data_IF_479228757977
#
_entry.id   IF_479228757977
#
_cell.length_a   1.000
_cell.length_b   1.000
_cell.length_c   1.000
_cell.angle_alpha   90.00
_cell.angle_beta   90.00
_cell.angle_gamma   90.00
#
_symmetry.space_group_name_H-M   'P 1'
#
loop_
_entity.id
_entity.type
_entity.pdbx_description
1 polymer ?
#
# COMPACT_ATOMS: atom_id res chain seq x y z
N UNK A 1 -24.31 -8.56 -50.58
CA UNK A 1 -23.44 -7.07 -50.61
C UNK A 1 -21.79 -7.56 -50.49
N UNK A 2 -21.75 -7.12 -51.05
CA UNK A 2 -19.32 -7.24 -51.21
C UNK A 2 -18.97 -7.16 -49.66
N UNK A 3 -18.48 -8.00 -49.75
CA UNK A 3 -17.72 -7.81 -48.04
C UNK A 3 -16.79 -6.29 -47.86
N UNK A 4 -15.95 -5.97 -48.84
CA UNK A 4 -15.48 -4.73 -49.36
C UNK A 4 -16.50 -3.45 -48.59
N UNK A 5 -17.58 -3.69 -49.41
CA UNK A 5 -18.39 -2.55 -49.36
C UNK A 5 -19.41 -2.80 -47.67
N UNK A 6 -18.93 -4.14 -46.45
CA UNK A 6 -19.33 -4.09 -45.63
C UNK A 6 -17.90 -3.73 -44.73
N UNK A 7 -17.11 -4.29 -44.75
CA UNK A 7 -15.69 -3.50 -43.93
C UNK A 7 -15.92 -1.92 -44.31
N UNK A 8 -16.10 -1.00 -45.25
CA UNK A 8 -16.03 0.12 -45.13
C UNK A 8 -16.91 0.58 -44.17
N UNK A 9 -18.41 0.25 -44.25
CA UNK A 9 -19.84 0.70 -43.98
C UNK A 9 -19.34 0.79 -41.91
N UNK A 10 -19.48 -0.56 -42.10
CA UNK A 10 -18.34 -1.07 -40.21
C UNK A 10 -17.74 -0.23 -39.90
N UNK A 11 -16.17 0.25 -40.22
CA UNK A 11 -14.95 1.12 -40.04
C UNK A 11 -15.75 2.30 -40.31
N UNK A 12 -16.88 2.76 -40.34
CA UNK A 12 -17.27 4.20 -40.41
C UNK A 12 -18.51 4.49 -39.28
N UNK A 13 -19.29 3.64 -39.47
CA UNK A 13 -20.41 2.89 -38.25
C UNK A 13 -20.11 1.61 -37.81
N UNK A 14 -19.81 1.44 -36.72
CA UNK A 14 -19.83 0.19 -36.29
C UNK A 14 -21.10 -0.42 -35.92
N UNK A 15 -21.94 -0.26 -35.34
CA UNK A 15 -23.17 -0.27 -35.15
C UNK A 15 -24.20 -0.69 -36.41
N UNK A 16 -23.66 -0.33 -37.54
CA UNK A 16 -24.33 -1.41 -38.71
C UNK A 16 -24.16 -2.77 -38.55
N UNK A 17 -23.49 -3.50 -37.73
CA UNK A 17 -23.35 -4.50 -37.44
C UNK A 17 -24.86 -5.31 -36.99
N UNK A 18 -25.14 -4.74 -36.21
CA UNK A 18 -26.90 -5.08 -35.80
C UNK A 18 -27.65 -5.44 -37.19
N UNK A 19 -27.18 -4.32 -38.05
CA UNK A 19 -28.34 -4.53 -39.54
C UNK A 19 -28.11 -5.35 -40.00
N UNK A 20 -26.71 -6.25 -40.02
CA UNK A 20 -26.44 -7.46 -40.83
C UNK A 20 -27.02 -8.47 -40.60
N UNK A 21 -28.02 -9.37 -41.80
CA UNK A 21 -28.79 -10.72 -41.69
C UNK A 21 -27.81 -12.05 -40.62
N UNK A 22 -26.26 -11.79 -41.42
CA UNK A 22 -25.80 -12.68 -41.01
C UNK A 22 -24.45 -12.16 -40.47
N UNK A 23 -23.20 -12.40 -39.14
CA UNK A 23 -22.42 -11.90 -38.89
C UNK A 23 -21.44 -13.01 -38.59
N UNK A 24 -20.10 -13.03 -39.26
CA UNK A 24 -18.95 -13.76 -38.68
C UNK A 24 -17.79 -13.34 -38.20
N UNK A 25 -17.11 -13.96 -37.01
CA UNK A 25 -16.44 -14.16 -36.28
C UNK A 25 -15.08 -12.92 -36.76
N UNK A 26 -14.89 -12.67 -38.18
CA UNK A 26 -14.44 -11.64 -38.47
C UNK A 26 -14.57 -10.29 -38.58
N UNK A 27 -15.78 -10.19 -39.28
CA UNK A 27 -16.29 -9.08 -39.07
C UNK A 27 -16.30 -8.56 -37.47
N UNK A 28 -17.17 -9.36 -36.34
CA UNK A 28 -16.83 -8.99 -34.95
C UNK A 28 -15.41 -8.55 -34.51
N UNK A 29 -14.20 -9.49 -34.56
CA UNK A 29 -13.15 -8.83 -34.61
C UNK A 29 -12.74 -7.56 -35.23
N UNK A 30 -13.39 -7.21 -36.55
CA UNK A 30 -12.62 -6.33 -37.33
C UNK A 30 -13.26 -5.05 -36.63
N UNK A 31 -14.45 -5.03 -36.07
CA UNK A 31 -14.39 -3.50 -35.79
C UNK A 31 -14.30 -3.57 -33.98
N UNK A 32 -13.86 -4.70 -33.31
CA UNK A 32 -13.53 -4.48 -32.16
C UNK A 32 -12.29 -4.14 -31.68
N UNK A 33 -11.37 -4.25 -33.03
CA UNK A 33 -10.07 -4.64 -33.43
C UNK A 33 -9.26 -2.61 -33.97
N UNK A 34 -10.84 -1.85 -34.43
CA UNK A 34 -10.75 -0.56 -34.32
C UNK A 34 -10.63 0.21 -33.24
N UNK A 35 -11.77 0.02 -32.42
CA UNK A 35 -12.40 -0.14 -30.79
C UNK A 35 -12.75 -0.82 -30.18
N UNK A 36 -12.49 -1.38 -29.07
CA UNK A 36 -12.33 -2.61 -27.95
C UNK A 36 -13.97 -2.11 -27.75
N UNK A 37 -14.57 -0.89 -27.11
CA UNK A 37 -15.60 -0.44 -27.03
C UNK A 37 -17.04 -0.74 -28.01
N UNK A 38 -16.81 -1.38 -29.29
CA UNK A 38 -17.49 -2.03 -30.12
C UNK A 38 -18.25 -2.72 -29.76
N UNK A 39 -17.33 -3.91 -28.97
CA UNK A 39 -18.21 -5.41 -28.02
C UNK A 39 -19.58 -4.95 -28.02
N UNK A 40 -19.90 -3.76 -27.57
CA UNK A 40 -21.63 -3.24 -27.39
C UNK A 40 -21.98 -3.65 -27.91
N UNK A 41 -22.04 -3.79 -29.32
CA UNK A 41 -22.94 -3.51 -30.84
C UNK A 41 -22.73 -5.05 -30.45
N UNK A 42 -22.29 -5.88 -30.26
CA UNK A 42 -21.87 -7.48 -30.63
C UNK A 42 -22.79 -8.39 -29.24
N UNK A 43 -23.69 -9.51 -29.80
CA UNK A 43 -24.66 -9.46 -28.91
C UNK A 43 -24.33 -10.71 -27.43
N UNK A 44 -23.86 -11.93 -28.26
CA UNK A 44 -23.06 -12.74 -28.02
C UNK A 44 -21.82 -13.00 -28.31
N UNK A 45 -20.72 -11.98 -27.97
CA UNK A 45 -19.62 -12.40 -28.58
C UNK A 45 -18.67 -13.31 -27.80
N UNK A 46 -17.99 -13.82 -28.90
CA UNK A 46 -17.08 -15.36 -28.68
C UNK A 46 -15.75 -14.68 -27.69
N UNK A 47 -15.34 -15.63 -27.16
CA UNK A 47 -14.08 -15.78 -26.52
C UNK A 47 -12.95 -14.69 -26.84
N UNK A 48 -12.70 -15.31 -28.18
CA UNK A 48 -11.30 -14.45 -29.09
C UNK A 48 -11.90 -13.19 -29.31
N UNK A 49 -13.19 -12.66 -29.61
CA UNK A 49 -13.60 -11.42 -29.85
C UNK A 49 -13.83 -10.58 -28.63
N UNK A 50 -14.50 -11.09 -27.15
CA UNK A 50 -13.91 -10.66 -26.53
C UNK A 50 -12.45 -10.83 -25.65
N UNK A 51 -11.35 -11.40 -26.01
CA UNK A 51 -10.01 -10.82 -26.21
C UNK A 51 -9.45 -9.77 -26.91
N UNK A 52 -9.67 -9.73 -27.78
CA UNK A 52 -9.39 -8.71 -29.42
C UNK A 52 -10.19 -7.23 -28.59
N UNK A 53 -10.81 -7.68 -27.84
CA UNK A 53 -12.22 -6.02 -27.76
C UNK A 53 -11.23 -5.77 -26.10
N UNK A 54 -10.57 -6.37 -25.21
CA UNK A 54 -10.44 -6.35 -23.79
C UNK A 54 -8.47 -5.84 -24.09
N UNK A 55 -7.68 -6.55 -25.28
CA UNK A 55 -6.65 -6.14 -25.52
C UNK A 55 -6.18 -4.92 -26.16
N UNK A 56 -7.83 -4.62 -27.28
CA UNK A 56 -7.03 -3.03 -27.57
C UNK A 56 -7.72 -2.04 -26.31
N UNK A 57 -8.89 -2.22 -25.82
CA UNK A 57 -9.94 -1.29 -24.66
C UNK A 57 -10.24 -2.04 -23.20
N UNK A 58 -9.33 -2.51 -22.74
CA UNK A 58 -9.60 -2.77 -21.21
C UNK A 58 -10.80 -2.81 -20.34
N UNK A 59 -11.19 -1.34 -20.40
CA UNK A 59 -12.41 -0.64 -19.65
C UNK A 59 -13.61 -1.45 -20.80
N UNK A 60 -13.55 -1.84 -21.49
CA UNK A 60 -14.33 -2.62 -22.77
C UNK A 60 -15.20 -3.83 -21.98
N UNK A 61 -14.67 -4.25 -20.52
CA UNK A 61 -15.16 -5.18 -20.24
C UNK A 61 -16.69 -5.27 -19.40
N UNK A 62 -16.96 -3.65 -19.35
CA UNK A 62 -18.12 -2.95 -18.85
C UNK A 62 -19.19 -3.46 -19.50
N UNK A 63 -18.94 -4.11 -20.77
CA UNK A 63 -20.09 -4.54 -21.86
C UNK A 63 -20.29 -6.18 -21.93
N UNK A 64 -19.42 -6.53 -21.45
CA UNK A 64 -19.25 -8.17 -21.35
C UNK A 64 -19.96 -8.76 -19.99
N UNK A 65 -21.30 -9.33 -20.42
CA UNK A 65 -21.97 -9.46 -19.40
C UNK A 65 -21.42 -10.75 -18.08
N UNK A 66 -20.77 -12.09 -19.25
CA UNK A 66 -19.86 -12.79 -18.08
C UNK A 66 -18.94 -13.35 -18.83
N UNK A 67 -17.43 -12.39 -17.58
CA UNK A 67 -16.42 -12.53 -17.95
C UNK A 67 -15.70 -13.72 -17.50
N UNK A 68 -15.06 -14.83 -18.28
CA UNK A 68 -14.32 -15.82 -17.83
C UNK A 68 -13.26 -15.02 -17.10
N UNK A 69 -12.82 -16.07 -16.63
CA UNK A 69 -11.58 -16.05 -15.64
C UNK A 69 -10.39 -15.62 -16.32
N UNK A 70 -10.26 -16.24 -17.69
CA UNK A 70 -8.82 -16.07 -18.28
C UNK A 70 -8.80 -14.31 -19.05
N UNK A 71 -10.74 -13.98 -19.02
CA UNK A 71 -9.77 -12.94 -19.99
C UNK A 71 -10.34 -11.77 -18.94
N UNK A 72 -10.93 -11.91 -17.57
CA UNK A 72 -10.66 -10.95 -16.52
C UNK A 72 -9.35 -10.97 -16.10
N UNK A 73 -8.31 -11.88 -15.73
CA UNK A 73 -7.15 -11.87 -15.63
C UNK A 73 -6.46 -11.24 -16.64
N UNK A 74 -6.52 -11.24 -17.63
CA UNK A 74 -6.16 -10.14 -19.18
C UNK A 74 -6.46 -9.40 -19.34
N UNK A 75 -7.87 -8.29 -18.75
CA UNK A 75 -8.28 -7.37 -18.35
C UNK A 75 -7.14 -6.73 -17.45
N UNK A 76 -7.29 -7.04 -15.96
CA UNK A 76 -6.92 -6.67 -15.07
C UNK A 76 -5.11 -6.56 -15.02
N UNK A 77 -4.83 -7.37 -15.48
CA UNK A 77 -3.37 -7.10 -16.36
C UNK A 77 -2.76 -5.90 -16.85
N UNK A 78 -3.63 -5.93 -17.97
CA UNK A 78 -3.74 -4.85 -18.76
C UNK A 78 -3.46 -3.53 -18.01
N UNK A 79 -4.52 -3.54 -17.02
CA UNK A 79 -5.23 -2.24 -16.57
C UNK A 79 -5.65 -2.67 -14.97
N UNK A 80 -5.13 -2.73 -14.31
CA UNK A 80 -5.47 -3.06 -12.49
C UNK A 80 -6.86 -2.69 -12.34
N UNK A 81 -6.97 -1.30 -12.44
CA UNK A 81 -8.59 -0.41 -12.05
C UNK A 81 -9.54 -0.82 -13.24
N UNK A 82 -9.59 -1.73 -14.31
CA UNK A 82 -10.65 -2.27 -15.19
C UNK A 82 -11.53 -3.16 -14.16
N UNK A 83 -10.68 -3.46 -12.76
CA UNK A 83 -12.10 -4.45 -11.75
C UNK A 83 -12.70 -3.64 -11.69
N UNK A 84 -13.05 -2.33 -11.41
CA UNK A 84 -14.17 -1.29 -11.32
C UNK A 84 -15.53 -1.52 -12.25
N UNK A 85 -15.06 -2.09 -13.84
CA UNK A 85 -16.07 -2.52 -14.77
C UNK A 85 -16.22 -3.47 -14.64
N UNK A 86 -15.55 -4.82 -14.26
CA UNK A 86 -15.86 -6.14 -14.46
C UNK A 86 -17.19 -6.78 -13.19
N UNK A 87 -18.15 -6.92 -14.27
CA UNK A 87 -19.43 -7.40 -13.20
C UNK A 87 -19.18 -8.86 -12.33
N UNK A 88 -19.32 -8.86 -11.01
CA UNK A 88 -19.01 -9.91 -10.34
C UNK A 88 -17.85 -11.14 -10.49
N UNK A 89 -16.62 -9.70 -10.58
CA UNK A 89 -14.93 -10.35 -10.61
C UNK A 89 -14.61 -11.69 -9.34
N UNK A 90 -14.51 -12.52 -9.97
CA UNK A 90 -14.42 -14.15 -9.20
C UNK A 90 -12.90 -13.57 -8.37
N UNK A 91 -12.87 -14.35 -7.55
CA UNK A 91 -11.76 -14.07 -6.14
C UNK A 91 -10.18 -14.13 -6.89
N UNK A 92 -9.96 -14.75 -8.04
CA UNK A 92 -8.80 -15.08 -8.61
C UNK A 92 -8.26 -13.63 -9.65
N UNK A 93 -9.38 -13.16 -10.07
CA UNK A 93 -9.28 -11.60 -11.16
C UNK A 93 -8.99 -10.92 -10.12
N UNK A 94 -9.52 -10.81 -8.41
CA UNK A 94 -9.61 -9.71 -7.68
C UNK A 94 -8.11 -9.75 -7.07
N UNK A 95 -7.53 -10.99 -6.64
CA UNK A 95 -6.08 -11.08 -6.40
C UNK A 95 -5.57 -10.49 -7.47
N UNK A 96 -5.51 -11.12 -8.60
CA UNK A 96 -4.49 -10.73 -10.00
C UNK A 96 -4.54 -9.25 -10.08
N UNK A 97 -5.39 -8.53 -9.91
CA UNK A 97 -5.80 -7.00 -9.96
C UNK A 97 -4.90 -6.42 -8.61
N UNK A 98 -4.99 -6.76 -7.19
CA UNK A 98 -4.52 -6.39 -6.48
C UNK A 98 -2.95 -6.72 -6.66
N UNK A 99 -2.47 -7.61 -6.94
CA UNK A 99 -0.87 -8.41 -7.50
C UNK A 99 -0.38 -7.73 -8.22
N UNK A 100 -1.33 -6.99 -9.23
CA UNK A 100 -0.96 -5.78 -10.29
C UNK A 100 -0.78 -4.44 -9.69
N UNK A 101 -2.00 -4.14 -8.53
CA UNK A 101 -1.83 -2.86 -8.02
C UNK A 101 -2.41 -2.90 -6.70
N UNK A 102 -1.86 -2.87 -5.43
CA UNK A 102 -2.78 -3.29 -4.51
C UNK A 102 -3.83 -1.83 -4.07
N UNK A 103 -3.92 -0.85 -4.93
CA UNK A 103 -4.67 -0.23 -5.03
C UNK A 103 -6.77 -0.19 -5.39
N UNK A 104 -6.01 -1.58 -6.24
CA UNK A 104 -7.58 -2.44 -6.65
C UNK A 104 -8.04 -2.41 -5.57
N UNK A 105 -7.86 -3.08 -4.10
CA UNK A 105 -8.64 -3.34 -3.13
C UNK A 105 -9.42 -2.38 -3.40
N UNK A 106 -9.57 -0.98 -3.33
CA UNK A 106 -11.05 -0.26 -3.25
C UNK A 106 -12.15 -0.51 -4.36
N UNK A 107 -11.84 -1.50 -5.23
CA UNK A 107 -13.32 -1.73 -6.14
C UNK A 107 -13.68 -3.01 -5.30
N UNK A 108 -13.01 -3.53 -4.07
CA UNK A 108 -13.45 -4.69 -3.53
C UNK A 108 -14.72 -4.50 -2.59
N UNK A 109 -15.60 -5.19 -2.65
CA UNK A 109 -16.36 -4.99 -1.52
C UNK A 109 -16.52 -5.92 -0.30
N UNK A 110 -15.86 -5.56 1.23
CA UNK A 110 -15.73 -6.29 2.39
C UNK A 110 -14.53 -7.21 2.10
N UNK A 111 -13.52 -6.70 1.62
CA UNK A 111 -12.00 -7.63 1.03
C UNK A 111 -11.82 -8.36 2.55
N UNK A 112 -11.41 -10.04 2.30
CA UNK A 112 -10.95 -10.41 3.50
C UNK A 112 -9.33 -9.59 3.73
N UNK A 113 -9.37 -10.47 5.08
CA UNK A 113 -7.77 -10.01 5.87
C UNK A 113 -6.52 -10.61 4.67
N UNK A 114 -6.89 -11.58 3.93
CA UNK A 114 -5.41 -12.13 2.96
C UNK A 114 -5.45 -11.10 1.83
N UNK A 115 -6.88 -10.68 1.13
CA UNK A 115 -6.45 -9.67 0.42
C UNK A 115 -6.05 -8.13 0.95
N UNK A 116 -6.59 -8.29 2.14
CA UNK A 116 -5.11 -6.58 2.61
C UNK A 116 -4.66 -6.99 3.03
N UNK A 117 -3.71 -7.74 3.30
CA UNK A 117 -2.60 -8.22 3.63
C UNK A 117 -1.77 -8.17 1.97
N UNK A 118 -2.53 -9.25 1.50
CA UNK A 118 -1.90 -8.65 -0.36
C UNK A 118 -1.81 -7.27 -0.61
N UNK A 119 -2.66 -6.39 -0.19
CA UNK A 119 -2.92 -5.16 -0.79
C UNK A 119 -1.56 -4.18 -0.27
N UNK A 120 -1.48 -4.64 0.73
CA UNK A 120 -0.41 -3.49 1.77
C UNK A 120 0.77 -3.84 1.44
N UNK A 121 0.83 -5.31 1.29
CA UNK A 121 2.30 -6.18 1.11
C UNK A 121 2.78 -5.26 -0.52
N UNK A 122 1.78 -5.17 -1.28
CA UNK A 122 2.38 -4.85 -2.68
C UNK A 122 2.30 -2.79 -2.14
N UNK A 123 1.62 -2.30 -2.38
CA UNK A 123 1.54 -0.91 -2.05
C UNK A 123 0.73 -0.39 -0.35
N UNK A 124 1.74 0.16 0.30
CA UNK A 124 1.45 0.29 1.63
C UNK A 124 1.04 1.11 1.66
N UNK A 125 0.38 1.92 0.83
CA UNK A 125 -0.76 3.24 0.83
C UNK A 125 -1.83 2.97 0.65
N UNK A 126 -2.02 1.85 -0.04
CA UNK A 126 -3.49 0.73 0.16
C UNK A 126 -4.12 1.24 0.76
N UNK A 127 -3.83 0.90 2.50
CA UNK A 127 -3.83 0.44 3.29
C UNK A 127 -5.22 2.29 3.79
N UNK A 128 -5.18 3.31 3.20
CA UNK A 128 -6.09 4.10 3.02
C UNK A 128 -7.19 3.89 2.30
N UNK A 129 -7.75 2.71 1.68
CA UNK A 129 -8.90 2.23 1.23
C UNK A 129 -9.41 1.15 1.95
N UNK A 130 -8.57 0.49 3.24
CA UNK A 130 -9.17 -0.39 3.91
C UNK A 130 -9.65 0.58 5.24
N UNK A 131 -11.31 0.71 5.35
CA UNK A 131 -12.18 1.29 6.45
C UNK A 131 -12.07 1.04 8.12
N UNK A 132 -11.55 -0.31 7.70
CA UNK A 132 -11.31 -1.24 9.49
C UNK A 132 -10.07 -1.97 9.50
N UNK A 133 -8.79 -1.78 9.19
CA UNK A 133 -7.82 -2.21 9.38
C UNK A 133 -7.12 -3.43 10.27
N UNK A 134 -7.39 -4.63 10.55
CA UNK A 134 -6.54 -5.54 11.52
C UNK A 134 -5.46 -5.09 12.42
N UNK A 135 -4.92 -5.04 13.04
CA UNK A 135 -3.56 -5.34 13.79
C UNK A 135 -2.58 -5.60 12.96
N UNK A 136 -2.94 -6.76 12.03
CA UNK A 136 -1.64 -7.98 11.58
C UNK A 136 -2.07 -6.40 9.87
N UNK A 137 -3.07 -6.01 9.58
CA UNK A 137 -2.92 -5.56 8.59
C UNK A 137 -1.69 -3.85 8.40
N UNK A 138 -2.06 -3.58 9.65
CA UNK A 138 -1.60 -1.89 10.07
C UNK A 138 -0.05 -2.26 10.48
N UNK A 139 0.35 -3.63 10.41
CA UNK A 139 1.42 -3.99 10.95
C UNK A 139 2.17 -3.96 9.34
N UNK A 140 1.56 -4.83 8.49
CA UNK A 140 2.25 -5.57 7.38
C UNK A 140 2.68 -3.93 6.45
N UNK A 141 1.63 -3.34 6.77
CA UNK A 141 1.67 -1.72 6.00
C UNK A 141 2.78 -1.15 6.17
N UNK A 142 3.02 -1.07 7.50
CA UNK A 142 4.20 -0.03 8.64
C UNK A 142 5.40 -0.70 8.07
N UNK A 143 5.62 -1.83 7.42
CA UNK A 143 6.70 -2.86 7.61
C UNK A 143 6.93 -2.64 6.43
N UNK A 144 6.40 -2.39 4.99
CA UNK A 144 6.33 -2.03 3.99
C UNK A 144 6.88 -0.81 4.02
N UNK A 145 6.16 0.11 4.45
CA UNK A 145 6.82 1.70 4.61
C UNK A 145 6.24 2.50 6.01
N UNK A 146 7.10 2.92 6.63
CA UNK A 146 6.74 3.99 8.33
C UNK A 146 5.21 4.45 8.24
N UNK A 147 6.15 5.14 6.75
CA UNK A 147 4.62 6.35 6.61
C UNK A 147 3.37 6.02 6.24
N UNK A 148 3.04 4.42 5.88
CA UNK A 148 1.64 4.12 6.24
C UNK A 148 0.82 4.56 7.51
N UNK A 149 1.57 4.56 8.57
CA UNK A 149 0.84 5.37 9.63
C UNK A 149 -0.33 6.67 9.27
N UNK A 150 0.33 6.87 8.42
CA UNK A 150 -0.72 8.59 8.45
C UNK A 150 -1.84 8.37 7.72
N UNK A 151 -2.56 6.59 7.26
CA UNK A 151 -3.49 6.53 6.89
C UNK A 151 -4.27 5.68 7.37
N UNK A 152 -4.01 5.43 8.47
CA UNK A 152 -4.44 5.03 9.60
C UNK A 152 -5.38 5.35 10.17
N UNK A 153 -6.79 5.22 10.59
CA UNK A 153 -7.51 6.52 10.89
C UNK A 153 -7.17 6.26 12.49
N UNK A 154 -7.44 5.07 12.76
CA UNK A 154 -7.44 4.72 14.14
C UNK A 154 -5.99 3.38 14.49
N UNK A 155 -4.99 4.18 14.54
CA UNK A 155 -3.71 3.21 14.75
C UNK A 155 -3.65 2.38 16.29
N UNK A 156 -2.99 1.18 15.78
CA UNK A 156 -2.97 0.29 17.45
C UNK A 156 -1.79 0.92 18.26
N UNK A 157 -1.74 1.05 19.12
CA UNK A 157 -0.18 1.52 20.38
C UNK A 157 0.54 0.74 18.96
N UNK A 158 0.67 -1.17 19.26
CA UNK A 158 1.41 -2.01 18.26
C UNK A 158 2.24 -1.37 16.70
N UNK A 159 0.96 -1.03 16.20
CA UNK A 159 1.60 0.25 14.85
C UNK A 159 1.97 1.60 15.10
N UNK A 160 1.61 2.12 16.12
CA UNK A 160 2.23 3.40 16.05
C UNK A 160 4.10 3.56 16.77
N UNK A 161 4.12 2.22 17.88
CA UNK A 161 5.44 2.19 18.33
C UNK A 161 6.15 1.36 16.82
N UNK A 162 5.75 0.32 15.77
CA UNK A 162 6.48 -0.46 15.00
C UNK A 162 6.91 1.09 14.11
N UNK A 163 5.84 1.76 13.79
CA UNK A 163 6.60 3.41 13.09
C UNK A 163 7.41 3.89 13.36
N UNK A 164 7.65 4.46 14.86
CA UNK A 164 8.32 5.15 15.53
C UNK A 164 9.64 4.05 15.64
N UNK A 165 9.94 3.03 15.87
CA UNK A 165 11.13 2.24 15.39
C UNK A 165 11.25 2.31 14.25
N UNK A 166 10.34 2.38 13.19
CA UNK A 166 11.17 1.97 12.12
C UNK A 166 11.88 3.36 11.80
N UNK A 167 11.58 4.19 11.85
CA UNK A 167 11.95 5.96 11.54
C UNK A 167 10.70 7.00 12.98
N UNK A 168 11.72 7.57 13.37
CA UNK A 168 11.46 8.87 14.88
C UNK A 168 10.54 9.87 13.77
N UNK A 169 10.67 9.75 12.56
CA UNK A 169 9.97 10.94 12.34
C UNK A 169 8.30 10.23 12.12
N UNK A 170 8.12 8.70 12.17
CA UNK A 170 6.91 8.57 12.62
C UNK A 170 6.01 9.60 13.10
N UNK A 171 6.52 9.95 14.20
CA UNK A 171 5.89 10.58 15.24
C UNK A 171 4.67 11.95 14.63
N UNK A 172 5.27 12.43 13.35
CA UNK A 172 4.74 13.49 12.65
C UNK A 172 3.37 13.02 11.78
N UNK A 173 3.35 11.95 11.78
CA UNK A 173 2.43 11.30 10.53
C UNK A 173 1.16 10.39 11.73
N UNK A 174 1.14 10.40 13.23
CA UNK A 174 0.29 9.56 14.01
C UNK A 174 -0.10 11.04 15.16
N UNK A 175 -2.07 11.40 14.39
CA UNK A 175 -2.54 11.97 14.50
C UNK A 175 -3.06 11.99 15.89
N UNK A 176 -3.01 11.10 16.62
CA UNK A 176 -3.68 10.66 18.02
C UNK A 176 -2.75 10.15 18.81
N UNK A 177 -1.75 11.23 19.65
CA UNK A 177 -1.20 9.74 21.13
C UNK A 177 -0.90 10.83 21.87
N UNK A 178 -0.80 10.49 23.12
CA UNK A 178 -1.10 11.36 24.63
C UNK A 178 0.75 11.14 25.00
N UNK A 179 0.49 11.31 26.08
CA UNK A 179 1.87 11.72 27.04
C UNK A 179 2.38 10.22 27.46
N UNK A 180 1.80 8.97 27.58
CA UNK A 180 2.05 7.88 28.01
C UNK A 180 2.79 7.29 26.66
N UNK A 181 1.93 7.23 25.68
CA UNK A 181 2.52 7.12 24.11
C UNK A 181 3.97 7.28 24.00
N UNK A 182 3.86 8.90 24.18
CA UNK A 182 5.47 9.38 24.49
C UNK A 182 6.46 8.68 24.85
N UNK A 183 6.20 8.34 26.35
CA UNK A 183 7.17 7.63 26.56
C UNK A 183 7.72 6.60 26.27
N UNK A 184 6.65 5.82 25.77
CA UNK A 184 6.87 4.38 25.16
C UNK A 184 7.10 5.01 23.62
N UNK A 185 7.27 5.88 23.04
CA UNK A 185 8.04 6.17 21.60
C UNK A 185 9.49 6.81 22.08
N UNK A 186 9.97 6.91 22.91
CA UNK A 186 10.98 8.03 23.12
C UNK A 186 11.67 6.86 23.78
N UNK A 187 11.10 5.52 24.62
CA UNK A 187 11.73 4.56 25.42
C UNK A 187 12.13 3.46 24.11
N UNK A 188 11.50 3.23 23.40
CA UNK A 188 12.02 2.41 22.02
C UNK A 188 12.52 3.23 20.79
N UNK A 189 12.51 4.42 20.52
CA UNK A 189 13.38 5.10 19.70
C UNK A 189 13.92 6.43 19.98
N UNK A 190 15.19 6.73 20.59
CA UNK A 190 15.06 8.32 21.00
C UNK A 190 15.25 9.32 20.10
N UNK A 191 15.29 8.99 19.04
CA UNK A 191 15.82 10.07 17.69
C UNK A 191 14.18 10.34 17.57
N UNK A 192 13.06 9.86 18.09
CA UNK A 192 11.36 10.53 18.18
C UNK A 192 12.06 12.03 18.87
N UNK A 193 12.62 12.04 19.49
CA UNK A 193 13.10 13.62 20.42
C UNK A 193 13.28 14.67 19.84
N UNK A 194 14.22 14.38 18.29
CA UNK A 194 14.26 15.54 17.02
C UNK A 194 13.14 15.75 16.72
N UNK A 195 11.74 15.45 16.76
CA UNK A 195 10.67 16.03 16.11
C UNK A 195 10.09 16.60 17.31
N UNK A 196 9.97 16.63 18.32
CA UNK A 196 8.84 16.99 19.46
C UNK A 196 9.96 17.75 20.72
N UNK A 197 10.90 17.73 20.48
CA UNK A 197 12.03 18.96 21.51
C UNK A 197 11.52 19.90 22.01
N UNK A 198 10.70 20.88 21.12
CA UNK A 198 10.02 22.45 21.42
C UNK A 198 8.90 21.95 22.05
N UNK A 199 7.83 20.84 22.21
CA UNK A 199 6.57 20.34 22.45
C UNK A 199 6.73 19.45 24.00
N UNK A 200 7.55 19.02 24.36
CA UNK A 200 8.01 18.15 25.61
C UNK A 200 8.62 18.71 26.63
N UNK A 201 8.29 18.45 27.76
CA UNK A 201 9.18 18.91 28.95
C UNK A 201 10.41 17.97 29.16
N UNK A 202 11.42 18.70 28.82
CA UNK A 202 13.22 17.81 28.98
C UNK A 202 12.91 17.47 30.02
N UNK A 203 12.87 17.79 31.25
CA UNK A 203 12.74 16.37 32.51
C UNK A 203 12.21 15.43 32.04
N UNK A 204 11.06 15.34 31.46
CA UNK A 204 10.53 13.80 30.99
C UNK A 204 11.36 12.76 30.26
N UNK A 205 11.84 13.73 29.44
CA UNK A 205 13.02 12.58 28.42
C UNK A 205 14.09 12.22 28.99
N UNK A 206 14.96 13.12 30.25
CA UNK A 206 15.77 12.96 30.77
C UNK A 206 15.49 11.97 32.08
N UNK A 207 14.34 11.24 32.49
CA UNK A 207 13.83 10.59 33.21
C UNK A 207 13.74 9.04 32.82
N UNK A 208 12.90 9.25 31.53
CA UNK A 208 12.70 8.18 30.22
C UNK A 208 14.24 7.47 29.90
N UNK A 209 15.01 8.29 29.67
CA UNK A 209 16.76 7.99 29.54
C UNK A 209 17.36 7.82 30.82
N UNK A 210 17.05 8.10 31.93
CA UNK A 210 17.59 7.23 32.90
C UNK A 210 17.40 5.88 33.25
N UNK A 211 15.48 5.52 32.90
CA UNK A 211 15.36 4.25 32.83
C UNK A 211 16.01 3.73 31.68
N UNK A 212 15.75 3.95 30.43
CA UNK A 212 16.60 3.46 29.59
C UNK A 212 17.94 2.64 29.87
N UNK A 213 19.18 3.71 30.20
CA UNK A 213 20.35 3.26 29.95
C UNK A 213 20.49 2.56 31.30
N UNK A 214 19.62 2.53 31.95
CA UNK A 214 19.59 1.50 33.48
C UNK A 214 19.50 -0.22 32.47
N UNK A 215 19.15 -0.53 31.63
CA UNK A 215 18.60 -1.50 31.21
C UNK A 215 19.99 -2.54 30.81
N UNK A 216 20.30 -3.67 30.86
CA UNK A 216 21.27 -4.60 30.62
C UNK A 216 21.36 -4.98 29.47
N UNK A 217 19.86 -5.04 28.82
CA UNK A 217 19.53 -5.37 27.55
C UNK A 217 19.76 -4.10 26.30
N UNK A 218 20.03 -3.20 26.28
CA UNK A 218 19.96 -1.56 25.94
C UNK A 218 20.66 -2.26 24.81
N UNK A 219 19.88 -1.84 23.44
CA UNK A 219 20.72 -1.99 22.16
C UNK A 219 21.49 -0.83 22.10
N UNK A 220 22.67 -1.21 21.35
CA UNK A 220 24.08 -0.21 20.68
C UNK A 220 23.69 0.38 20.12
N UNK A 221 22.68 0.74 19.08
CA UNK A 221 21.93 1.72 18.36
C UNK A 221 21.49 2.88 19.03
N UNK A 222 20.31 2.80 20.14
CA UNK A 222 19.78 3.81 21.00
C UNK A 222 21.04 4.30 21.38
N UNK A 223 22.08 4.00 22.45
CA UNK A 223 22.75 4.83 22.75
C UNK A 223 23.80 5.37 21.76
N UNK A 224 23.92 4.60 20.60
CA UNK A 224 24.70 5.53 19.44
C UNK A 224 23.71 6.83 19.11
N UNK A 225 22.72 6.35 19.25
CA UNK A 225 21.57 7.19 18.60
C UNK A 225 21.33 8.40 19.74
N UNK A 226 21.33 8.31 20.87
CA UNK A 226 21.77 8.75 21.92
C UNK A 226 22.80 10.21 21.86
N UNK A 227 23.74 9.39 21.69
CA UNK A 227 25.15 10.24 22.39
C UNK A 227 24.85 11.65 20.69
N UNK A 228 24.81 10.74 19.83
CA UNK A 228 25.14 11.68 17.90
C UNK A 228 23.32 12.85 18.23
N UNK A 229 22.66 12.06 19.31
CA UNK A 229 20.94 13.24 19.55
C UNK A 229 21.64 14.74 19.58
N UNK A 230 21.60 15.71 18.85
CA UNK A 230 21.71 17.08 18.99
C UNK A 230 20.90 17.92 19.37
N UNK A 231 20.05 17.81 19.37
CA UNK A 231 18.66 18.90 20.40
C UNK A 231 18.92 18.59 21.63
N UNK A 232 19.76 17.85 22.67
CA UNK A 232 19.46 17.38 23.68
C UNK A 232 21.16 18.03 23.95
N UNK A 233 21.46 19.40 24.50
CA UNK A 233 22.37 19.95 24.84
C UNK A 233 22.84 19.90 26.68
N UNK A 234 23.35 18.62 26.17
CA UNK A 234 23.79 17.18 27.85
C UNK A 234 25.32 16.81 27.62
N UNK A 235 25.92 17.08 28.88
CA UNK A 235 26.71 15.94 28.91
C UNK A 235 26.51 14.32 28.72
N UNK A 236 26.28 14.26 27.52
CA UNK A 236 25.70 12.43 27.22
C UNK A 236 26.76 11.10 27.88
N UNK A 237 28.01 12.10 27.80
CA UNK A 237 28.84 10.72 28.02
C UNK A 237 29.13 10.29 29.67
N UNK A 238 29.26 11.20 30.39
CA UNK A 238 29.15 11.59 31.68
C UNK A 238 27.39 10.91 32.12
N UNK A 239 26.43 11.31 31.71
CA UNK A 239 25.01 10.49 32.01
C UNK A 239 25.38 9.27 31.66
N UNK A 240 25.54 8.33 30.50
CA UNK A 240 25.67 7.38 30.60
C UNK A 240 26.82 6.57 31.58
N UNK A 241 27.73 7.15 31.50
CA UNK A 241 28.83 7.15 32.94
C UNK A 241 28.22 6.76 34.25
N UNK A 242 27.25 8.15 34.58
CA UNK A 242 26.27 8.13 36.12
C UNK A 242 25.52 7.04 36.10
N UNK A 243 24.45 7.06 34.88
CA UNK A 243 23.35 6.11 35.27
C UNK A 243 22.99 4.99 34.27
N UNK A 244 24.11 4.85 33.54
CA UNK A 244 24.41 3.88 32.48
C UNK A 244 24.36 2.69 33.16
N UNK A 245 23.56 1.16 33.21
CA UNK A 245 24.18 -0.26 32.89
C UNK A 245 25.40 -0.98 32.41
N UNK A 246 26.15 -1.86 32.87
CA UNK A 246 27.51 -2.26 32.30
C UNK A 246 27.25 -2.15 30.95
N UNK A 247 26.27 -2.95 30.17
CA UNK A 247 26.33 -2.72 28.86
C UNK A 247 26.00 -1.61 28.14
N UNK A 248 25.42 -0.78 29.14
CA UNK A 248 25.41 0.69 28.27
C UNK A 248 26.80 0.99 28.27
N UNK A 249 27.72 1.11 29.58
CA UNK A 249 29.16 1.57 29.81
C UNK A 249 29.94 1.16 28.56
N UNK A 250 29.61 -0.19 28.51
CA UNK A 250 30.66 -1.10 27.22
C UNK A 250 29.99 -0.35 26.11
N UNK A 251 29.39 -0.07 25.82
CA UNK A 251 28.72 0.69 24.65
C UNK A 251 29.57 1.84 24.27
N UNK A 252 29.62 2.75 25.33
CA UNK A 252 30.24 4.20 24.99
C UNK A 252 31.52 3.93 25.08
N UNK A 253 32.50 2.61 25.89
CA UNK A 253 33.54 2.47 25.32
C UNK A 253 33.44 2.17 24.05
N UNK A 254 32.96 1.59 23.34
CA UNK A 254 33.25 0.76 22.26
C UNK A 254 33.20 2.11 21.27
N UNK A 255 31.82 3.05 21.39
CA UNK A 255 31.59 4.06 20.48
C UNK A 255 33.19 5.08 20.27
N UNK A 256 33.59 5.21 21.46
CA UNK A 256 34.91 6.06 21.86
C UNK A 256 35.87 5.94 20.69
N UNK A 257 36.20 4.23 20.86
CA UNK A 257 37.41 3.70 20.43
C UNK A 257 37.43 3.36 18.63
N UNK A 258 35.76 3.95 18.15
CA UNK A 258 35.43 3.55 16.98
C UNK A 258 35.81 5.07 16.27
N UNK A 259 35.51 6.23 16.94
CA UNK A 259 36.11 7.05 16.19
C UNK A 259 37.52 7.63 16.46
#
# INVERSE_FOLDING_TARGET
MDREETLLKLKNNPEYIKELTETDEELEIFIVKNSGNNIKYIENPSKEVQKKAIKNTPLSAKYIKNIDKEIGIICVKSLWNSLEVINNPNEEIIEEAIKTKGWAIQFVKEPSEELQMLAVSKDYDSIKYIENPSENVQLAAIENYYVAIRFIKNPSLKAKVKAVISNGEAINYISNYDLDDIKVFIHQNINVVKYIYESIDVEIVIDILKEKVKEENIEKKYIEDFLELEVLEMDKINFVREYGSKNAKKILVDYKLSM
#
